data_IF_897570901601
#
_entry.id   IF_897570901601
#
_cell.length_a   1.000
_cell.length_b   1.000
_cell.length_c   1.000
_cell.angle_alpha   90.00
_cell.angle_beta   90.00
_cell.angle_gamma   90.00
#
_symmetry.space_group_name_H-M   'P 1'
#
loop_
_entity.id
_entity.type
_entity.pdbx_description
1 polymer ?
#
# COMPACT_ATOMS: atom_id res chain seq x y z
N UNK A 1 16.10 -15.04 4.81
CA UNK A 1 16.12 -13.80 5.74
C UNK A 1 17.79 -13.23 4.98
N UNK A 2 17.05 -11.55 4.44
CA UNK A 2 17.97 -10.97 4.09
C UNK A 2 17.76 -9.43 4.41
N UNK A 3 18.13 -9.01 5.43
CA UNK A 3 18.14 -8.06 6.36
C UNK A 3 17.88 -6.42 5.61
N UNK A 4 18.24 -5.98 4.81
CA UNK A 4 18.31 -4.71 4.14
C UNK A 4 17.01 -3.83 4.39
N UNK A 5 16.44 -3.95 5.47
CA UNK A 5 15.86 -2.64 6.36
C UNK A 5 17.38 -1.70 6.61
N UNK A 6 17.48 -1.37 5.95
CA UNK A 6 18.42 -0.06 6.07
C UNK A 6 17.53 1.09 6.74
N UNK A 7 17.16 1.43 8.00
CA UNK A 7 16.61 2.23 8.59
C UNK A 7 17.09 3.79 8.01
N UNK A 8 16.09 4.11 6.85
CA UNK A 8 16.50 5.33 5.98
C UNK A 8 17.18 6.85 6.86
N UNK A 9 16.47 7.07 7.79
CA UNK A 9 16.82 8.06 8.89
C UNK A 9 16.84 8.03 10.28
N UNK A 10 17.27 8.48 11.43
CA UNK A 10 17.12 8.29 12.67
C UNK A 10 15.80 9.13 13.00
N UNK A 11 15.14 8.26 12.26
CA UNK A 11 13.48 9.00 12.93
C UNK A 11 12.47 7.19 12.95
N UNK A 12 12.03 7.32 14.02
CA UNK A 12 10.41 6.44 14.97
C UNK A 12 9.77 6.92 14.74
N UNK A 13 8.43 6.44 14.27
CA UNK A 13 7.07 6.56 14.38
C UNK A 13 6.29 5.87 15.26
N UNK A 14 5.95 6.74 16.14
CA UNK A 14 5.00 6.26 17.27
C UNK A 14 3.65 6.53 16.80
N UNK A 15 2.71 5.72 17.20
CA UNK A 15 0.95 6.31 17.53
C UNK A 15 0.75 5.34 19.80
N UNK A 16 0.21 6.72 20.27
CA UNK A 16 -0.21 6.12 21.24
C UNK A 16 -1.43 6.96 21.60
N UNK A 17 -2.25 5.70 22.47
CA UNK A 17 -3.58 6.50 22.65
C UNK A 17 -4.15 5.72 24.06
N UNK A 18 -4.77 6.63 24.75
CA UNK A 18 -5.07 5.95 26.04
C UNK A 18 -6.55 6.80 25.87
N UNK A 19 -8.05 5.49 26.21
CA UNK A 19 -9.20 5.99 25.69
C UNK A 19 -9.51 6.75 24.78
N UNK A 20 -8.91 6.45 23.63
CA UNK A 20 -8.80 6.58 22.26
C UNK A 20 -8.30 8.55 22.41
N UNK A 21 -7.87 8.74 23.36
CA UNK A 21 -7.43 10.36 23.30
C UNK A 21 -5.74 9.90 23.36
N UNK A 22 -5.46 10.94 22.23
CA UNK A 22 -3.41 11.09 22.03
C UNK A 22 -2.51 10.92 22.99
N UNK A 23 -1.95 10.28 23.36
CA UNK A 23 -0.53 10.27 24.56
C UNK A 23 0.55 11.07 23.56
N UNK A 24 1.50 11.87 23.90
CA UNK A 24 2.61 12.67 23.62
C UNK A 24 3.72 11.53 24.44
N UNK A 25 4.30 11.13 23.42
CA UNK A 25 5.74 9.85 23.70
C UNK A 25 6.16 10.47 25.18
N UNK A 26 6.17 11.70 25.15
CA UNK A 26 7.31 12.06 26.35
C UNK A 26 5.86 12.45 27.49
N UNK A 27 5.06 11.90 27.44
CA UNK A 27 4.64 11.96 29.00
C UNK A 27 4.73 10.70 29.58
N UNK A 28 4.87 9.53 28.50
CA UNK A 28 5.14 7.93 29.19
C UNK A 28 5.94 8.17 30.46
N UNK A 29 7.22 8.37 30.57
CA UNK A 29 8.01 8.80 31.99
C UNK A 29 6.94 9.17 32.92
N UNK A 30 6.37 9.79 32.69
CA UNK A 30 5.62 10.62 33.91
C UNK A 30 4.57 10.13 34.44
N UNK A 31 3.86 9.03 33.55
CA UNK A 31 2.64 8.12 33.70
C UNK A 31 3.45 7.11 34.13
N UNK A 32 4.40 6.77 33.84
CA UNK A 32 4.76 5.09 34.85
C UNK A 32 5.10 5.45 36.18
N UNK A 33 5.82 7.10 36.64
CA UNK A 33 6.21 7.66 37.89
C UNK A 33 5.17 7.82 38.35
N UNK A 34 4.13 8.28 37.99
CA UNK A 34 2.66 8.60 38.80
C UNK A 34 1.86 7.33 39.51
N UNK A 35 2.30 6.31 38.38
CA UNK A 35 1.75 4.90 38.84
C UNK A 35 2.53 4.54 39.52
N UNK A 36 3.70 4.72 40.26
CA UNK A 36 4.82 4.02 40.85
C UNK A 36 5.21 2.78 40.50
N UNK A 37 5.39 2.93 38.76
CA UNK A 37 6.02 1.60 38.36
C UNK A 37 7.25 2.07 37.85
N UNK A 38 8.07 1.15 37.59
CA UNK A 38 9.49 1.26 37.11
C UNK A 38 9.48 1.60 35.46
N UNK A 39 10.60 2.68 35.11
CA UNK A 39 10.60 3.25 34.01
C UNK A 39 12.12 3.15 33.45
N UNK A 40 12.55 3.04 32.33
CA UNK A 40 13.68 3.18 32.02
C UNK A 40 14.62 4.48 32.27
N UNK A 41 15.11 4.99 33.20
CA UNK A 41 16.02 6.49 33.14
C UNK A 41 17.02 7.19 32.18
N UNK A 42 17.07 6.14 31.15
CA UNK A 42 17.95 6.35 30.02
C UNK A 42 16.83 6.99 29.03
N UNK A 43 15.83 6.05 28.27
CA UNK A 43 14.88 6.26 27.45
C UNK A 43 14.39 7.69 27.97
N UNK A 44 13.55 7.51 29.62
CA UNK A 44 13.30 8.62 29.63
C UNK A 44 13.88 10.37 29.60
N UNK A 45 15.33 10.13 30.21
CA UNK A 45 15.83 11.24 29.63
C UNK A 45 16.11 11.58 28.44
N UNK A 46 16.12 10.73 27.22
CA UNK A 46 16.09 11.05 25.98
C UNK A 46 14.68 11.36 25.25
N UNK A 47 13.65 11.06 25.93
CA UNK A 47 12.64 11.70 25.40
C UNK A 47 12.29 13.56 25.85
N UNK A 48 13.27 13.52 26.57
CA UNK A 48 12.90 14.85 27.03
C UNK A 48 13.69 16.37 26.43
N UNK A 49 14.34 15.40 26.14
CA UNK A 49 15.62 16.28 24.38
C UNK A 49 15.38 15.69 23.54
N UNK A 50 14.59 14.88 23.23
CA UNK A 50 13.92 14.21 21.65
C UNK A 50 13.26 15.69 21.04
N UNK A 51 13.64 15.82 19.66
CA UNK A 51 12.58 16.46 18.51
C UNK A 51 11.84 15.60 18.12
N UNK A 52 10.37 15.84 18.53
CA UNK A 52 9.07 15.44 18.48
C UNK A 52 8.46 15.68 17.61
N UNK A 53 7.80 15.73 16.34
CA UNK A 53 7.16 16.17 15.40
C UNK A 53 5.55 15.65 15.38
N UNK A 54 4.67 16.12 16.28
CA UNK A 54 3.43 15.53 16.27
C UNK A 54 2.62 15.67 15.44
N UNK A 55 2.01 15.08 14.45
CA UNK A 55 0.87 14.92 13.26
C UNK A 55 0.16 15.01 13.63
N UNK A 56 -0.94 16.16 13.98
CA UNK A 56 -1.89 16.51 14.81
C UNK A 56 -3.07 16.21 14.28
N UNK A 57 -3.07 15.49 13.11
CA UNK A 57 -4.37 15.22 12.21
C UNK A 57 -4.64 13.61 12.59
N UNK A 58 -3.32 12.98 12.60
CA UNK A 58 -3.57 11.40 12.60
C UNK A 58 -2.79 10.86 14.21
N UNK A 59 -2.63 11.76 14.79
CA UNK A 59 -2.15 11.05 16.32
C UNK A 59 -0.61 10.48 15.99
N UNK A 60 -0.18 10.93 15.17
CA UNK A 60 1.35 9.77 14.94
C UNK A 60 2.07 11.19 15.80
N UNK A 61 3.42 10.43 15.60
CA UNK A 61 4.46 11.14 16.21
C UNK A 61 5.84 10.92 16.24
N UNK A 62 6.78 11.32 14.96
CA UNK A 62 7.92 10.80 14.81
C UNK A 62 9.40 11.93 15.52
N UNK A 63 9.77 10.77 15.83
CA UNK A 63 10.69 11.16 17.16
C UNK A 63 11.92 10.90 16.21
N UNK A 64 12.77 11.99 16.45
CA UNK A 64 13.99 11.90 16.13
C UNK A 64 14.78 10.87 17.24
N UNK A 65 14.79 9.84 16.16
CA UNK A 65 16.05 8.84 16.91
C UNK A 65 17.02 8.93 16.14
N UNK A 66 18.20 10.02 16.53
CA UNK A 66 19.77 10.52 16.47
C UNK A 66 20.74 9.06 16.67
N UNK A 67 21.29 8.57 15.33
CA UNK A 67 22.34 7.59 15.27
C UNK A 67 23.07 7.37 16.22
N UNK A 68 23.31 7.98 16.92
CA UNK A 68 24.35 7.45 18.07
C UNK A 68 23.84 7.44 20.00
N UNK A 69 22.23 7.90 20.01
CA UNK A 69 22.22 7.84 20.98
C UNK A 69 20.70 6.79 21.38
N UNK A 70 20.22 6.40 21.20
CA UNK A 70 18.80 5.70 21.27
C UNK A 70 18.35 5.06 19.82
N UNK A 71 18.36 3.34 19.82
CA UNK A 71 17.55 3.65 18.50
C UNK A 71 16.25 2.91 18.06
N UNK A 72 15.72 3.05 17.53
CA UNK A 72 14.17 2.70 17.09
C UNK A 72 13.45 1.58 17.79
N UNK A 73 14.27 0.39 17.76
CA UNK A 73 13.92 -0.71 18.51
C UNK A 73 14.23 -1.01 19.99
N UNK A 74 15.51 0.39 20.58
CA UNK A 74 15.12 0.27 21.90
C UNK A 74 13.64 1.63 22.77
N UNK A 75 13.51 2.71 21.29
CA UNK A 75 12.76 3.33 21.82
C UNK A 75 10.88 2.48 21.55
N UNK A 76 10.89 1.52 20.47
CA UNK A 76 9.45 1.01 20.76
C UNK A 76 9.17 -0.30 21.36
N UNK A 77 10.69 -1.29 22.05
CA UNK A 77 10.59 -1.87 23.14
C UNK A 77 10.25 -1.06 24.31
N UNK A 78 10.84 0.30 24.46
CA UNK A 78 10.52 1.65 25.82
C UNK A 78 9.39 1.17 26.15
N UNK A 79 8.27 2.00 24.63
CA UNK A 79 7.02 1.94 25.01
C UNK A 79 6.22 0.67 25.06
N UNK A 80 6.51 -0.45 24.61
CA UNK A 80 5.72 -2.01 24.57
C UNK A 80 5.84 -1.94 26.03
N UNK A 81 6.89 -1.50 26.49
CA UNK A 81 7.38 -1.88 28.32
C UNK A 81 6.48 -1.33 28.88
N UNK A 82 6.69 0.06 28.43
CA UNK A 82 5.58 1.10 28.93
C UNK A 82 3.91 0.33 29.20
N UNK A 83 3.16 0.20 27.98
CA UNK A 83 2.16 -0.19 27.87
C UNK A 83 1.38 -1.37 28.04
N UNK A 84 2.73 -2.47 28.40
CA UNK A 84 2.52 -3.28 29.17
C UNK A 84 2.39 -3.47 30.78
N UNK A 85 2.73 -1.96 31.31
CA UNK A 85 2.59 -1.73 32.77
C UNK A 85 1.30 -1.34 32.89
N UNK A 86 1.41 0.21 31.88
CA UNK A 86 0.32 0.97 31.90
C UNK A 86 -0.98 0.37 31.18
N UNK A 87 -1.88 -0.65 31.80
CA UNK A 87 -2.71 -0.91 31.03
C UNK A 87 -3.80 -0.27 30.45
N UNK A 88 -3.74 1.13 30.42
CA UNK A 88 -5.11 1.93 30.09
C UNK A 88 -3.86 2.72 28.19
N UNK A 89 -2.68 2.13 27.46
CA UNK A 89 -1.93 2.65 26.64
C UNK A 89 -2.41 1.45 25.40
N UNK A 90 -2.86 1.76 24.45
CA UNK A 90 -2.37 1.15 23.00
C UNK A 90 -1.67 2.03 22.54
N UNK A 91 -0.59 1.25 21.73
CA UNK A 91 0.43 1.67 20.88
C UNK A 91 0.67 1.07 19.30
N UNK A 92 1.26 1.89 18.71
CA UNK A 92 2.28 1.08 17.47
C UNK A 92 3.09 2.20 18.06
N UNK A 93 4.35 1.01 17.05
CA UNK A 93 5.43 1.93 16.75
C UNK A 93 6.58 1.26 15.62
N UNK A 94 7.18 2.12 15.30
CA UNK A 94 7.60 1.45 13.86
C UNK A 94 9.07 2.03 13.53
N UNK A 95 10.27 1.66 12.71
CA UNK A 95 10.94 2.28 12.46
C UNK A 95 10.74 3.33 11.12
N UNK A 96 11.28 4.53 10.64
CA UNK A 96 11.51 5.03 9.41
C UNK A 96 12.17 4.54 8.16
N UNK A 97 11.60 3.26 7.67
CA UNK A 97 12.05 2.33 6.76
C UNK A 97 12.21 3.28 5.52
N UNK A 98 12.79 3.58 4.67
CA UNK A 98 12.49 3.78 3.32
C UNK A 98 13.04 2.04 2.37
N UNK A 99 12.24 2.20 1.07
CA UNK A 99 11.78 1.35 0.53
C UNK A 99 12.72 1.51 -1.09
N UNK A 100 14.26 1.33 -0.54
CA UNK A 100 15.23 1.22 -2.10
C UNK A 100 13.90 0.17 -3.11
N UNK A 101 14.13 0.48 -4.00
CA UNK A 101 14.51 -0.60 -5.09
C UNK A 101 15.53 -1.74 -5.41
N UNK A 102 14.88 -2.50 -4.88
CA UNK A 102 16.11 -3.77 -4.91
C UNK A 102 15.67 -5.16 -6.06
N UNK A 103 16.63 -5.43 -6.77
CA UNK A 103 16.97 -6.28 -7.73
C UNK A 103 17.12 -7.64 -6.57
N UNK A 104 15.92 -8.54 -6.57
CA UNK A 104 16.18 -9.68 -5.78
C UNK A 104 16.88 -10.75 -6.37
N UNK A 105 17.45 -10.40 -7.60
CA UNK A 105 17.42 -11.67 -8.85
C UNK A 105 15.92 -12.50 -9.05
N UNK A 106 15.74 -12.61 -9.87
CA UNK A 106 14.37 -13.06 -10.65
C UNK A 106 14.32 -14.75 -10.41
N UNK A 107 13.68 -14.31 -9.10
CA UNK A 107 12.81 -15.94 -8.05
C UNK A 107 11.46 -16.12 -8.50
N UNK A 108 10.70 -15.21 -9.41
CA UNK A 108 9.48 -15.82 -9.88
C UNK A 108 9.02 -17.19 -10.59
N UNK A 109 10.53 -17.07 -11.70
CA UNK A 109 10.63 -18.33 -12.92
C UNK A 109 9.56 -17.53 -13.87
N UNK A 110 9.72 -16.08 -14.26
CA UNK A 110 9.03 -16.39 -15.45
C UNK A 110 10.11 -15.27 -16.34
N UNK A 111 10.16 -14.99 -17.81
CA UNK A 111 10.65 -14.56 -18.76
C UNK A 111 10.43 -12.74 -18.69
N UNK A 112 10.37 -12.31 -17.72
CA UNK A 112 9.76 -10.53 -17.60
C UNK A 112 10.66 -10.21 -17.21
N UNK A 113 11.76 -9.08 -18.55
CA UNK A 113 12.82 -8.41 -17.81
C UNK A 113 12.57 -7.70 -16.13
N UNK A 114 11.34 -7.11 -15.80
CA UNK A 114 11.91 -6.43 -14.36
C UNK A 114 10.99 -7.18 -13.33
N UNK A 115 11.12 -8.69 -13.85
CA UNK A 115 10.36 -9.55 -12.33
C UNK A 115 11.03 -10.01 -11.54
N UNK A 116 12.69 -9.09 -11.69
CA UNK A 116 13.36 -9.45 -10.36
C UNK A 116 13.56 -8.31 -9.86
N UNK A 117 12.71 -7.13 -10.08
CA UNK A 117 12.26 -6.17 -9.56
C UNK A 117 11.04 -6.15 -8.32
N UNK A 118 10.40 -7.37 -8.00
CA UNK A 118 8.60 -7.47 -7.84
C UNK A 118 8.94 -8.18 -6.49
N UNK A 119 9.84 -7.73 -5.99
CA UNK A 119 10.09 -8.07 -4.07
C UNK A 119 8.41 -8.50 -3.76
N UNK A 120 7.83 -7.87 -3.77
CA UNK A 120 6.68 -7.91 -3.42
C UNK A 120 5.87 -9.35 -3.69
N UNK A 121 5.99 -9.91 -4.91
CA UNK A 121 5.18 -11.23 -5.81
C UNK A 121 6.24 -12.11 -5.19
N UNK A 122 7.69 -11.98 -4.93
CA UNK A 122 8.36 -13.11 -4.22
C UNK A 122 7.58 -13.03 -2.13
N UNK A 123 7.73 -12.20 -1.87
CA UNK A 123 7.43 -12.32 -0.60
C UNK A 123 5.85 -13.06 -0.71
N UNK A 124 4.93 -12.87 -1.50
CA UNK A 124 3.66 -13.48 -1.39
C UNK A 124 4.04 -15.12 -2.05
N UNK A 125 5.46 -15.44 -2.45
CA UNK A 125 5.27 -16.61 -3.26
C UNK A 125 4.99 -16.96 -3.98
N UNK A 126 4.62 -15.92 -4.94
CA UNK A 126 3.75 -15.98 -6.56
C UNK A 126 3.79 -17.22 -7.31
N UNK A 127 5.34 -17.12 -7.80
CA UNK A 127 5.86 -18.35 -8.40
C UNK A 127 4.43 -20.22 -7.89
N UNK A 128 4.81 -20.17 -6.56
CA UNK A 128 4.04 -21.38 -6.23
C UNK A 128 2.75 -20.93 -6.02
N UNK A 129 2.11 -20.01 -6.15
CA UNK A 129 0.46 -19.31 -6.20
C UNK A 129 -0.02 -20.03 -7.91
N UNK A 130 1.25 -19.38 -8.57
CA UNK A 130 0.58 -19.84 -10.04
C UNK A 130 0.85 -20.97 -10.66
N UNK A 131 2.10 -21.60 -10.36
CA UNK A 131 2.02 -23.41 -10.40
C UNK A 131 0.91 -24.27 -9.68
N UNK A 132 0.23 -23.35 -8.24
CA UNK A 132 -0.31 -24.71 -7.59
C UNK A 132 -1.94 -24.16 -8.52
N UNK A 133 -2.36 -23.06 -8.72
CA UNK A 133 -3.35 -22.36 -9.38
C UNK A 133 -3.70 -22.47 -10.44
N UNK A 134 -2.60 -22.87 -11.37
CA UNK A 134 -2.95 -22.60 -13.07
C UNK A 134 -3.85 -24.13 -13.50
N UNK A 135 -3.99 -25.54 -12.46
CA UNK A 135 -4.92 -26.38 -13.40
C UNK A 135 -6.22 -26.01 -13.28
N UNK A 136 -6.69 -24.99 -12.20
CA UNK A 136 -8.17 -24.47 -11.43
C UNK A 136 -8.32 -23.76 -11.93
N UNK A 137 -7.53 -22.33 -12.54
CA UNK A 137 -8.01 -21.22 -12.61
C UNK A 137 -9.04 -20.95 -14.31
N UNK A 138 -9.83 -21.42 -14.24
CA UNK A 138 -10.78 -21.70 -15.38
C UNK A 138 -11.98 -20.71 -15.09
N UNK A 139 -12.07 -19.73 -14.33
CA UNK A 139 -13.22 -18.61 -14.98
C UNK A 139 -12.22 -17.59 -14.98
N UNK A 140 -12.83 -16.42 -15.81
CA UNK A 140 -12.27 -15.15 -16.30
C UNK A 140 -13.02 -14.57 -15.25
N UNK A 141 -12.18 -13.63 -14.31
CA UNK A 141 -12.62 -12.94 -13.41
C UNK A 141 -12.57 -11.05 -13.99
N UNK A 142 -13.78 -10.37 -13.39
CA UNK A 142 -13.66 -9.07 -14.39
C UNK A 142 -13.24 -8.35 -13.18
N UNK A 143 -12.47 -7.56 -13.14
CA UNK A 143 -11.94 -6.79 -12.24
C UNK A 143 -12.25 -4.99 -12.56
N UNK A 144 -12.86 -4.08 -11.75
CA UNK A 144 -12.46 -2.69 -11.77
C UNK A 144 -11.52 -2.09 -11.18
N UNK A 145 -10.56 -1.28 -12.14
CA UNK A 145 -9.85 -0.44 -11.69
C UNK A 145 -9.93 1.15 -11.75
N UNK A 146 -10.51 1.85 -10.50
CA UNK A 146 -10.77 2.89 -10.36
C UNK A 146 -10.09 3.74 -9.80
N UNK A 147 -9.13 4.56 -10.60
CA UNK A 147 -8.10 4.86 -10.74
C UNK A 147 -7.87 6.46 -11.33
N UNK A 148 -6.23 6.88 -12.10
CA UNK A 148 -6.35 7.79 -12.56
C UNK A 148 -6.49 7.23 -14.28
N UNK A 149 -7.00 6.26 -14.44
CA UNK A 149 -7.40 5.64 -15.57
C UNK A 149 -6.31 4.63 -16.43
N UNK A 150 -6.49 3.63 -17.47
CA UNK A 150 -5.48 2.78 -17.81
C UNK A 150 -5.22 2.43 -19.26
N UNK A 151 -4.16 2.54 -20.14
CA UNK A 151 -4.03 2.40 -21.66
C UNK A 151 -3.87 1.44 -22.15
N UNK A 152 -4.26 1.13 -22.67
CA UNK A 152 -4.87 -0.96 -23.10
C UNK A 152 -4.04 -0.60 -24.46
N UNK A 153 -3.45 0.26 -25.02
CA UNK A 153 -2.33 -0.14 -25.98
C UNK A 153 -1.16 -0.56 -25.08
N UNK A 154 -0.81 -0.58 -23.90
CA UNK A 154 0.32 -1.07 -23.58
C UNK A 154 0.10 -2.62 -23.50
N UNK A 155 1.14 -3.44 -24.06
CA UNK A 155 0.62 -4.83 -24.51
C UNK A 155 0.71 -6.13 -23.28
N UNK A 156 1.46 -5.52 -22.33
CA UNK A 156 1.35 -6.01 -21.10
C UNK A 156 -0.15 -6.61 -20.63
N UNK A 157 -1.11 -5.15 -20.59
CA UNK A 157 -2.43 -5.41 -20.24
C UNK A 157 -3.37 -5.35 -21.57
N UNK A 158 -3.16 -4.77 -23.07
CA UNK A 158 -3.93 -4.86 -23.89
C UNK A 158 -4.61 -6.10 -23.92
N UNK A 159 -4.47 -7.78 -23.68
CA UNK A 159 -5.23 -8.83 -23.72
C UNK A 159 -6.11 -8.51 -22.65
N UNK A 160 -6.23 -7.87 -21.87
CA UNK A 160 -6.90 -7.95 -20.77
C UNK A 160 -8.22 -6.73 -20.64
N UNK A 161 -8.45 -6.29 -21.94
CA UNK A 161 -9.38 -5.42 -22.35
C UNK A 161 -10.73 -5.97 -22.20
N UNK A 162 -11.67 -5.46 -21.09
CA UNK A 162 -13.22 -5.87 -21.28
C UNK A 162 -14.03 -5.31 -21.92
N UNK A 163 -14.93 -5.75 -22.55
CA UNK A 163 -16.41 -5.68 -23.04
C UNK A 163 -17.47 -5.63 -21.93
N UNK A 164 -18.31 -4.86 -21.51
CA UNK A 164 -18.95 -5.13 -20.17
C UNK A 164 -20.78 -4.60 -21.44
N UNK A 165 -21.83 -5.39 -20.83
CA UNK A 165 -22.68 -5.00 -21.16
C UNK A 165 -23.21 -4.65 -19.65
N UNK A 166 -23.82 -3.19 -19.92
CA UNK A 166 -24.74 -2.61 -18.82
C UNK A 166 -26.08 -3.17 -18.29
N UNK A 167 -26.36 -3.37 -17.15
CA UNK A 167 -27.71 -3.72 -16.68
C UNK A 167 -29.05 -2.70 -17.24
N UNK A 168 -28.27 -1.57 -16.71
CA UNK A 168 -29.01 -0.07 -17.46
C UNK A 168 -29.48 -0.19 -19.22
N UNK A 169 -28.64 -1.16 -19.63
CA UNK A 169 -28.20 -1.18 -20.95
C UNK A 169 -27.46 -0.56 -21.86
N UNK A 170 -26.87 -0.74 -22.64
CA UNK A 170 -25.64 0.39 -23.85
C UNK A 170 -24.40 -0.99 -23.12
N UNK A 171 -23.14 -0.74 -23.89
CA UNK A 171 -21.90 -1.49 -23.44
C UNK A 171 -20.71 -0.71 -23.19
N UNK A 172 -19.95 -0.80 -21.97
CA UNK A 172 -18.88 -0.02 -22.07
C UNK A 172 -17.47 -0.88 -22.46
N UNK A 173 -17.08 -0.05 -23.40
CA UNK A 173 -15.62 -0.71 -23.96
C UNK A 173 -14.47 -0.30 -23.06
N UNK A 174 -13.86 -1.24 -22.37
CA UNK A 174 -12.29 -0.99 -21.95
C UNK A 174 -12.57 -0.17 -20.97
N UNK A 175 -13.82 0.94 -20.84
CA UNK A 175 -13.98 1.70 -19.32
C UNK A 175 -14.45 2.92 -20.03
N UNK A 176 -14.52 3.80 -18.71
CA UNK A 176 -15.30 5.22 -18.83
C UNK A 176 -14.10 6.31 -18.03
N UNK A 177 -14.30 7.53 -18.50
CA UNK A 177 -14.02 8.69 -17.78
C UNK A 177 -14.96 10.00 -17.04
N UNK A 178 -15.06 9.40 -15.74
CA UNK A 178 -15.82 10.30 -14.89
C UNK A 178 -15.49 11.66 -14.83
N UNK A 179 -14.12 12.25 -15.18
CA UNK A 179 -13.61 13.08 -14.61
C UNK A 179 -14.15 14.04 -16.10
N UNK A 180 -14.16 13.68 -17.48
CA UNK A 180 -14.70 14.50 -18.30
C UNK A 180 -15.95 13.74 -18.87
N UNK A 181 -16.60 12.88 -18.48
CA UNK A 181 -17.52 12.12 -19.11
C UNK A 181 -17.62 11.90 -20.59
N UNK A 182 -16.54 11.11 -20.79
CA UNK A 182 -16.07 10.39 -22.09
C UNK A 182 -15.92 8.86 -21.95
N UNK A 183 -15.46 7.98 -22.90
CA UNK A 183 -15.35 6.95 -23.50
C UNK A 183 -13.26 7.10 -23.62
N UNK A 184 -12.98 8.48 -23.32
CA UNK A 184 -11.39 8.42 -23.11
C UNK A 184 -11.04 8.13 -22.28
N UNK A 185 -10.43 7.34 -21.61
CA UNK A 185 -10.42 6.94 -19.76
C UNK A 185 -8.19 6.84 -19.74
N UNK A 186 -8.02 6.77 -20.41
CA UNK A 186 -6.50 6.92 -21.18
C UNK A 186 -6.03 8.37 -19.77
N UNK A 187 -4.86 7.90 -19.45
CA UNK A 187 -4.38 9.02 -18.61
C UNK A 187 -2.81 9.18 -19.00
N UNK A 188 -2.03 10.62 -18.76
CA UNK A 188 -0.51 10.04 -18.50
C UNK A 188 0.34 10.01 -16.90
N UNK A 189 -0.58 9.97 -16.23
CA UNK A 189 -0.88 9.62 -14.91
C UNK A 189 -1.18 8.15 -14.75
N UNK A 190 0.65 7.50 -14.35
CA UNK A 190 0.32 6.46 -14.73
C UNK A 190 0.14 5.10 -13.51
N UNK A 191 -0.72 5.91 -12.45
CA UNK A 191 -0.61 5.84 -11.05
C UNK A 191 -1.97 4.09 -11.42
N UNK A 192 -2.97 4.70 -12.19
CA UNK A 192 -3.83 3.12 -12.88
C UNK A 192 -3.12 2.48 -13.42
N UNK A 193 -2.58 2.81 -14.40
CA UNK A 193 -1.99 1.96 -15.57
C UNK A 193 -0.47 0.66 -14.36
N UNK A 194 -0.06 1.54 -13.53
CA UNK A 194 0.64 0.81 -12.69
C UNK A 194 0.03 -0.35 -11.44
N UNK A 195 -1.17 -0.24 -11.22
CA UNK A 195 -2.47 -0.97 -10.64
C UNK A 195 -2.97 -2.33 -11.48
N UNK A 196 -2.97 -1.96 -12.47
CA UNK A 196 -3.56 -2.98 -13.73
C UNK A 196 -2.52 -3.59 -14.28
N UNK A 197 -1.03 -3.41 -13.94
CA UNK A 197 0.13 -4.22 -14.15
C UNK A 197 0.11 -4.92 -13.03
N UNK A 198 0.20 -4.72 -11.73
CA UNK A 198 0.18 -5.61 -10.82
C UNK A 198 -0.67 -6.51 -10.97
N UNK A 199 -1.91 -6.25 -11.22
CA UNK A 199 -3.11 -7.18 -11.36
C UNK A 199 -2.79 -8.09 -12.19
N UNK A 200 -2.83 -7.87 -13.59
CA UNK A 200 -2.77 -7.98 -14.83
C UNK A 200 -1.57 -8.59 -15.47
N UNK A 201 -0.61 -7.81 -15.50
CA UNK A 201 0.59 -7.84 -16.59
C UNK A 201 0.52 -9.50 -16.97
N UNK A 202 0.79 -9.09 -18.27
CA UNK A 202 1.30 -10.70 -18.77
C UNK A 202 2.34 -11.83 -18.98
N UNK A 203 2.49 -12.26 -18.65
CA UNK A 203 3.83 -13.58 -17.63
C UNK A 203 3.98 -13.76 -18.84
N UNK A 204 5.68 -14.16 -19.03
CA UNK A 204 6.29 -14.86 -19.62
C UNK A 204 6.08 -14.50 -21.24
N UNK A 205 6.49 -13.32 -21.51
CA UNK A 205 6.36 -12.71 -22.91
C UNK A 205 7.31 -11.78 -23.26
N UNK A 206 8.93 -11.79 -22.43
CA UNK A 206 9.76 -10.78 -22.31
C UNK A 206 9.30 -9.75 -22.44
N UNK A 207 8.12 -8.92 -21.83
CA UNK A 207 8.26 -7.56 -21.65
C UNK A 207 7.73 -7.19 -20.27
N UNK A 208 8.25 -6.29 -19.50
CA UNK A 208 8.16 -5.33 -18.57
C UNK A 208 7.91 -6.63 -17.08
N UNK A 209 6.93 -7.26 -16.55
CA UNK A 209 6.83 -7.59 -15.51
C UNK A 209 5.44 -8.03 -15.58
N UNK A 210 5.43 -9.05 -14.26
CA UNK A 210 4.85 -10.13 -14.24
C UNK A 210 3.46 -9.60 -13.94
N UNK A 211 2.28 -9.90 -14.02
CA UNK A 211 0.87 -9.40 -13.26
C UNK A 211 0.56 -10.70 -12.38
N UNK A 212 -0.40 -10.36 -11.24
CA UNK A 212 -0.89 -11.35 -10.52
C UNK A 212 -1.48 -12.81 -10.92
N UNK A 213 -2.32 -12.10 -11.79
CA UNK A 213 -3.49 -13.12 -12.85
C UNK A 213 -3.40 -12.64 -14.29
N UNK A 214 -3.36 -14.11 -14.64
CA UNK A 214 -4.04 -14.41 -16.07
C UNK A 214 -5.11 -14.07 -16.83
N UNK A 215 -5.91 -14.35 -15.98
CA UNK A 215 -7.33 -15.01 -16.01
C UNK A 215 -8.15 -13.73 -15.65
N UNK A 216 -7.92 -12.73 -16.04
CA UNK A 216 -8.84 -11.41 -15.68
C UNK A 216 -9.25 -10.80 -17.22
N UNK A 217 -10.47 -9.77 -16.61
CA UNK A 217 -11.35 -8.79 -17.90
C UNK A 217 -11.41 -7.49 -16.96
N UNK A 218 -10.17 -6.72 -17.29
CA UNK A 218 -10.47 -5.00 -16.67
C UNK A 218 -11.00 -4.07 -17.21
N UNK A 219 -11.45 -3.59 -16.20
CA UNK A 219 -12.44 -2.02 -16.83
C UNK A 219 -11.54 -1.39 -16.43
N UNK A 220 -11.04 0.33 -16.86
CA UNK A 220 -10.80 1.47 -16.82
C UNK A 220 -12.30 2.77 -16.58
N UNK A 221 -12.55 2.62 -15.08
CA UNK A 221 -13.04 3.45 -14.32
C UNK A 221 -12.22 4.81 -13.74
N UNK A 222 -12.12 5.72 -14.92
CA UNK A 222 -11.06 7.16 -14.49
C UNK A 222 -11.70 8.14 -13.72
N UNK A 223 -11.38 8.11 -12.30
CA UNK A 223 -12.07 8.92 -11.41
C UNK A 223 -10.76 9.94 -10.83
N UNK A 224 -9.35 9.69 -11.50
CA UNK A 224 -8.34 10.91 -10.75
C UNK A 224 -7.95 11.73 -12.18
N UNK A 225 -7.71 13.50 -11.90
CA UNK A 225 -7.22 13.65 -12.75
C UNK A 225 -5.28 13.70 -13.19
N UNK A 226 -4.97 13.93 -14.29
CA UNK A 226 -3.56 13.36 -14.39
C UNK A 226 -2.56 14.35 -13.34
N UNK A 227 -2.96 14.92 -11.99
CA UNK A 227 -2.16 15.14 -10.85
C UNK A 227 -2.38 14.26 -9.79
N UNK A 228 -3.29 13.26 -9.93
CA UNK A 228 -3.54 12.71 -8.71
C UNK A 228 -4.58 12.57 -7.90
N UNK A 229 -5.42 13.83 -8.28
CA UNK A 229 -6.59 14.34 -7.62
C UNK A 229 -8.20 13.95 -8.23
N UNK A 230 -8.74 13.10 -7.31
CA UNK A 230 -10.12 12.79 -7.79
C UNK A 230 -11.27 13.55 -6.69
N UNK A 231 -12.32 13.14 -7.55
CA UNK A 231 -13.99 13.60 -6.42
C UNK A 231 -14.48 12.60 -6.04
N UNK A 232 -14.81 12.38 -4.37
CA UNK A 232 -15.83 11.79 -4.08
C UNK A 232 -16.94 11.55 -4.69
N UNK A 233 -17.82 12.28 -5.62
CA UNK A 233 -18.36 11.99 -6.72
C UNK A 233 -18.65 10.84 -7.59
N UNK A 234 -17.34 11.02 -8.51
CA UNK A 234 -16.70 9.98 -9.49
C UNK A 234 -16.66 8.99 -8.95
N UNK A 235 -15.78 8.71 -8.03
CA UNK A 235 -16.07 7.56 -6.79
C UNK A 235 -17.08 6.72 -6.73
N UNK A 236 -17.79 7.41 -6.98
CA UNK A 236 -19.56 7.09 -6.23
C UNK A 236 -20.08 6.38 -7.47
N UNK A 237 -20.08 7.40 -8.73
CA UNK A 237 -20.28 7.21 -9.77
C UNK A 237 -19.83 5.74 -10.70
N UNK A 238 -18.35 5.41 -10.30
CA UNK A 238 -17.93 4.56 -10.91
C UNK A 238 -18.11 3.39 -9.95
N UNK A 239 -18.55 3.60 -8.64
CA UNK A 239 -18.92 2.08 -8.14
C UNK A 239 -20.59 1.56 -8.16
N UNK A 240 -21.26 2.64 -8.79
CA UNK A 240 -22.41 2.36 -9.78
C UNK A 240 -22.24 1.55 -11.12
N UNK A 241 -21.45 2.49 -11.56
CA UNK A 241 -21.27 1.50 -13.32
C UNK A 241 -20.61 0.20 -12.97
N UNK A 242 -19.40 0.45 -12.05
CA UNK A 242 -19.22 -1.77 -11.74
C UNK A 242 -20.40 -2.00 -11.26
N UNK A 243 -21.20 -1.79 -10.67
CA UNK A 243 -22.67 -2.74 -9.97
C UNK A 243 -23.25 -3.14 -11.08
N UNK A 244 -23.34 -1.86 -11.99
CA UNK A 244 -23.89 -1.90 -13.26
C UNK A 244 -23.62 -3.02 -14.27
N UNK A 245 -22.28 -2.76 -14.71
CA UNK A 245 -21.50 -3.73 -15.74
C UNK A 245 -21.52 -4.79 -14.75
N UNK A 246 -21.21 -5.50 -13.69
CA UNK A 246 -21.53 -6.46 -13.23
C UNK A 246 -20.11 -7.11 -12.82
N UNK A 247 -19.49 -6.08 -12.58
CA UNK A 247 -17.57 -6.81 -12.71
C UNK A 247 -18.12 -7.68 -11.04
N UNK A 248 -16.51 -8.65 -10.79
CA UNK A 248 -16.48 -9.51 -9.76
C UNK A 248 -15.62 -8.39 -8.69
N UNK A 249 -14.57 -7.88 -9.04
CA UNK A 249 -13.60 -7.03 -8.02
C UNK A 249 -13.61 -5.66 -8.31
#
# INVERSE_FOLDING_TARGET
ASSSTEVYDSQTIVSITSDDTFVDVKDIPQRLEAAKLASNTAMAAFLKTATIKTLKYSGLQVVSTSDDTVTSTALCDYVKDAASKLHDLEYECAPNYATKEESTGNKLGVNDPNAEHQRAFERMNMKEVWEKSAPYARRTVSVAVMDSGLNFSDPDIAPYRGIFRKKSGGIIDGGWNFVNDTSNFSSVNQHGQMCAKLIASRRNDNHDMAGMSNHVRLVSLRTQKENGYGSWWHMAEAMEMAVDIGVDI
#
